data_IF_723638450992
#
_entry.id   IF_723638450992
#
_cell.length_a   1.000
_cell.length_b   1.000
_cell.length_c   1.000
_cell.angle_alpha   90.00
_cell.angle_beta   90.00
_cell.angle_gamma   90.00
#
_symmetry.space_group_name_H-M   'P 1'
#
loop_
_entity.id
_entity.type
_entity.pdbx_description
1 polymer ?
#
# COMPACT_ATOMS: atom_id res chain seq x y z
N UNK A 1 -0.80 53.65 28.69
CA UNK A 1 -2.47 52.99 28.13
C UNK A 1 -2.52 51.54 28.48
N UNK A 2 -2.85 51.06 29.91
CA UNK A 2 -2.64 49.67 30.57
C UNK A 2 -4.14 49.07 30.16
N UNK A 3 -4.06 48.22 28.98
CA UNK A 3 -4.85 47.15 28.71
C UNK A 3 -5.54 46.71 29.66
N UNK A 4 -6.45 46.78 30.05
CA UNK A 4 -7.15 46.56 31.93
C UNK A 4 -7.25 44.77 31.96
N UNK A 5 -7.17 44.28 33.38
CA UNK A 5 -7.57 43.10 33.42
C UNK A 5 -8.93 42.57 32.75
N UNK A 6 -9.96 43.43 32.31
CA UNK A 6 -11.26 43.31 32.47
C UNK A 6 -10.91 42.62 30.55
N UNK A 7 -9.84 43.10 29.51
CA UNK A 7 -9.71 42.42 28.37
C UNK A 7 -9.36 40.95 28.57
N UNK A 8 -8.52 40.26 29.46
CA UNK A 8 -7.91 39.16 29.72
C UNK A 8 -9.13 37.87 30.22
N UNK A 9 -10.11 38.53 31.12
CA UNK A 9 -11.12 38.34 31.64
C UNK A 9 -11.90 37.51 30.45
N UNK A 10 -12.53 38.73 29.69
CA UNK A 10 -13.37 38.63 28.57
C UNK A 10 -12.39 38.02 27.11
N UNK A 11 -11.66 37.72 27.35
CA UNK A 11 -10.59 36.81 26.31
C UNK A 11 -11.04 35.31 26.69
N UNK A 12 -11.18 34.93 28.53
CA UNK A 12 -11.32 33.62 29.06
C UNK A 12 -13.00 33.25 28.64
N UNK A 13 -13.39 34.59 28.92
CA UNK A 13 -15.24 34.02 29.03
C UNK A 13 -15.60 33.37 27.40
N UNK A 14 -14.85 34.71 26.67
CA UNK A 14 -15.35 33.81 24.93
C UNK A 14 -14.43 32.65 24.45
N UNK A 15 -13.42 31.99 25.48
CA UNK A 15 -13.06 30.54 24.81
C UNK A 15 -14.07 30.17 26.12
N UNK A 16 -15.01 29.48 25.59
CA UNK A 16 -16.00 28.54 25.70
C UNK A 16 -15.35 26.68 25.35
N UNK A 17 -14.36 27.16 25.36
CA UNK A 17 -13.40 25.95 24.60
C UNK A 17 -12.19 25.59 25.13
N UNK A 18 -11.83 24.17 25.12
CA UNK A 18 -10.63 23.91 25.55
C UNK A 18 -9.33 25.27 26.06
N UNK A 19 -8.96 24.48 27.68
CA UNK A 19 -7.44 25.15 28.29
C UNK A 19 -6.41 25.77 26.72
N UNK A 20 -5.36 26.31 26.56
CA UNK A 20 -4.00 26.38 25.97
C UNK A 20 -3.44 24.86 25.73
N UNK A 21 -3.79 24.35 26.72
CA UNK A 21 -3.41 23.23 27.05
C UNK A 21 -4.26 21.95 26.65
N UNK A 22 -5.21 22.16 27.19
CA UNK A 22 -6.25 20.62 26.20
C UNK A 22 -6.50 21.39 25.01
N UNK A 23 -5.83 22.46 23.77
CA UNK A 23 -6.31 22.19 22.39
C UNK A 23 -5.04 21.93 22.07
N UNK A 24 -3.80 21.96 22.47
CA UNK A 24 -2.44 21.58 22.03
C UNK A 24 -2.32 19.99 22.39
N UNK A 25 -3.35 19.52 23.35
CA UNK A 25 -3.32 17.92 23.77
C UNK A 25 -4.27 17.49 22.78
N UNK A 26 -5.08 17.92 22.40
CA UNK A 26 -6.38 17.50 21.27
C UNK A 26 -5.75 17.74 20.05
N UNK A 27 -4.74 18.69 19.48
CA UNK A 27 -4.00 19.54 18.12
C UNK A 27 -3.31 18.19 18.33
N UNK A 28 -2.75 17.39 19.17
CA UNK A 28 -1.32 16.63 19.07
C UNK A 28 -2.03 15.46 19.33
N UNK A 29 -2.90 15.26 19.65
CA UNK A 29 -3.62 13.51 19.44
C UNK A 29 -4.37 13.39 18.02
N UNK A 30 -5.17 14.68 17.62
CA UNK A 30 -5.45 14.76 16.05
C UNK A 30 -4.16 14.72 15.02
N UNK A 31 -3.27 15.08 14.98
CA UNK A 31 -1.75 15.32 14.74
C UNK A 31 -1.05 13.50 14.83
N UNK A 32 -1.45 12.86 15.88
CA UNK A 32 -1.29 11.40 15.91
C UNK A 32 -2.03 10.61 15.16
N UNK A 33 -3.57 11.30 15.35
CA UNK A 33 -4.47 10.32 14.58
C UNK A 33 -4.02 10.50 12.79
N UNK A 34 -4.21 11.77 12.41
CA UNK A 34 -3.67 12.30 11.12
C UNK A 34 -2.54 11.33 10.43
N UNK A 35 -1.23 11.33 10.85
CA UNK A 35 -0.05 10.54 11.01
C UNK A 35 -0.40 8.95 10.91
N UNK A 36 -1.18 8.65 11.32
CA UNK A 36 -2.12 7.02 11.60
C UNK A 36 -2.74 7.23 10.17
N UNK A 37 -3.34 8.02 9.41
CA UNK A 37 -4.24 7.89 7.98
C UNK A 37 -3.53 9.00 7.00
N UNK A 38 -2.49 9.18 7.37
CA UNK A 38 -1.53 10.03 6.18
C UNK A 38 -0.56 9.19 5.51
N UNK A 39 -0.84 7.71 5.36
CA UNK A 39 -0.67 6.87 5.02
C UNK A 39 -0.87 6.56 3.89
N UNK A 40 -0.08 7.46 2.87
CA UNK A 40 -0.43 7.10 1.25
C UNK A 40 -0.13 5.35 1.00
N UNK A 41 -1.57 5.28 0.68
CA UNK A 41 -1.77 3.62 0.37
C UNK A 41 -0.66 3.53 -0.60
N UNK A 42 -0.53 4.16 -1.54
CA UNK A 42 0.89 3.74 -2.30
C UNK A 42 2.01 3.84 -2.49
N UNK A 43 2.40 3.70 -0.70
CA UNK A 43 4.16 3.19 -0.17
C UNK A 43 3.50 2.24 0.64
N UNK A 44 4.42 1.54 0.32
CA UNK A 44 4.93 -0.20 1.36
C UNK A 44 5.17 0.49 3.13
N UNK A 45 4.00 -0.09 3.88
CA UNK A 45 4.46 1.04 5.77
C UNK A 45 5.98 -0.12 5.50
N UNK A 46 6.98 0.45 6.40
CA UNK A 46 8.03 -0.44 6.98
C UNK A 46 7.35 -1.59 7.00
N UNK A 47 6.62 -1.75 8.11
CA UNK A 47 5.81 -3.27 8.92
C UNK A 47 5.22 -4.33 7.32
N UNK A 48 4.62 -3.66 5.98
CA UNK A 48 4.27 -4.56 5.31
C UNK A 48 5.69 -4.95 4.49
N UNK A 49 6.82 -4.32 4.22
CA UNK A 49 7.77 -4.09 3.82
C UNK A 49 8.38 -5.11 4.75
N UNK A 50 8.59 -5.60 5.70
CA UNK A 50 9.45 -6.77 6.35
C UNK A 50 8.67 -7.50 6.43
N UNK A 51 7.11 -7.84 6.40
CA UNK A 51 6.54 -8.76 6.27
C UNK A 51 5.96 -9.62 5.18
N UNK A 52 6.46 -8.74 4.29
CA UNK A 52 6.34 -9.52 2.70
C UNK A 52 7.65 -9.82 2.19
N UNK A 53 9.08 -9.37 2.84
CA UNK A 53 10.34 -9.99 2.20
C UNK A 53 10.59 -11.28 3.25
N UNK A 54 9.94 -11.21 4.86
CA UNK A 54 9.77 -12.84 5.39
C UNK A 54 9.35 -13.78 4.82
N UNK A 55 7.93 -13.21 4.25
CA UNK A 55 7.56 -14.66 3.23
C UNK A 55 7.96 -15.09 2.27
N UNK A 56 8.50 -14.13 1.54
CA UNK A 56 9.43 -14.35 0.03
C UNK A 56 10.83 -15.36 0.66
N UNK A 57 11.38 -14.93 1.45
CA UNK A 57 12.89 -15.49 2.09
C UNK A 57 11.94 -17.24 2.37
N UNK A 58 11.07 -16.72 2.87
CA UNK A 58 10.27 -18.49 2.96
C UNK A 58 10.60 -19.69 1.75
N UNK A 59 10.22 -18.82 0.73
CA UNK A 59 9.96 -19.57 -0.62
C UNK A 59 11.32 -19.67 -1.06
N UNK A 60 11.18 -20.74 -1.86
CA UNK A 60 12.17 -20.75 -3.07
C UNK A 60 12.03 -19.33 -3.96
N UNK A 61 12.95 -18.92 -4.91
CA UNK A 61 12.92 -17.87 -5.43
C UNK A 61 12.72 -17.99 -7.04
N UNK A 62 11.60 -17.57 -7.16
CA UNK A 62 11.24 -18.07 -8.23
C UNK A 62 10.91 -16.98 -9.76
N UNK A 63 10.00 -17.16 -10.50
CA UNK A 63 9.17 -16.20 -11.79
C UNK A 63 8.35 -15.19 -10.95
N UNK A 64 8.58 -13.91 -11.49
CA UNK A 64 7.47 -13.15 -10.94
C UNK A 64 7.25 -12.11 -12.15
N UNK A 65 6.17 -11.60 -12.87
CA UNK A 65 5.67 -10.84 -13.64
C UNK A 65 5.00 -9.81 -12.80
N UNK A 66 5.75 -8.21 -12.89
CA UNK A 66 5.14 -7.27 -12.02
C UNK A 66 4.51 -6.12 -12.97
N UNK A 67 3.37 -5.85 -13.59
CA UNK A 67 3.16 -4.74 -14.34
C UNK A 67 2.36 -3.81 -13.79
N UNK A 68 2.23 -2.77 -14.58
CA UNK A 68 1.39 -1.74 -13.98
C UNK A 68 0.39 -1.04 -15.46
N UNK A 69 -0.98 -0.42 -14.94
CA UNK A 69 -1.67 -0.17 -16.24
C UNK A 69 -0.74 1.15 -16.63
N UNK A 70 -0.20 1.07 -17.83
CA UNK A 70 0.32 2.17 -18.74
C UNK A 70 -0.74 3.84 -18.56
N UNK A 71 -1.42 3.99 -17.99
CA UNK A 71 -2.16 5.19 -18.33
C UNK A 71 -2.29 5.16 -16.69
N UNK A 72 -1.88 4.75 -16.29
CA UNK A 72 -1.87 5.04 -14.63
C UNK A 72 -0.30 5.97 -13.97
N UNK A 73 -0.31 6.92 -13.66
CA UNK A 73 1.00 7.97 -13.25
C UNK A 73 1.41 7.28 -12.03
N UNK A 74 0.28 6.62 -11.34
CA UNK A 74 0.62 6.26 -9.58
C UNK A 74 0.91 5.22 -9.71
N UNK A 75 0.77 4.00 -10.16
CA UNK A 75 0.95 2.91 -10.03
C UNK A 75 2.11 2.41 -10.45
N UNK A 76 2.81 3.36 -11.34
CA UNK A 76 4.59 3.00 -11.40
C UNK A 76 5.19 2.98 -10.07
N UNK A 77 4.88 3.88 -8.96
CA UNK A 77 5.40 3.98 -7.60
C UNK A 77 5.40 2.34 -6.82
N UNK A 78 4.07 2.21 -7.04
CA UNK A 78 3.93 0.94 -6.37
C UNK A 78 4.91 0.07 -7.42
N UNK A 79 4.43 -0.39 -8.47
CA UNK A 79 5.63 -1.40 -9.22
C UNK A 79 6.40 -1.16 -9.20
N UNK A 80 7.42 -0.10 -8.84
CA UNK A 80 8.86 -0.21 -8.54
C UNK A 80 9.50 -0.90 -7.15
N UNK A 81 8.34 -0.05 -6.41
CA UNK A 81 8.33 -1.02 -4.83
C UNK A 81 8.69 -2.26 -4.72
N UNK A 82 7.16 -2.62 -5.35
CA UNK A 82 7.46 -4.21 -5.34
C UNK A 82 8.26 -4.73 -6.21
N UNK A 83 8.86 -4.67 -7.05
CA UNK A 83 9.35 -5.40 -8.30
C UNK A 83 11.35 -5.27 -6.91
N UNK A 84 11.01 -3.81 -6.22
CA UNK A 84 12.59 -4.15 -6.01
C UNK A 84 12.71 -5.11 -4.56
N UNK A 85 11.39 -5.60 -4.06
CA UNK A 85 11.28 -6.24 -3.03
C UNK A 85 11.36 -7.69 -3.67
N UNK A 86 10.78 -8.20 -4.52
CA UNK A 86 11.16 -9.70 -4.97
C UNK A 86 12.59 -9.42 -5.48
N UNK A 87 13.22 -8.54 -6.44
CA UNK A 87 14.43 -8.55 -6.87
C UNK A 87 15.26 -9.04 -5.51
N UNK A 88 15.45 -7.98 -4.67
CA UNK A 88 16.21 -8.22 -3.45
C UNK A 88 15.93 -9.77 -2.74
N UNK A 89 14.59 -9.99 -2.66
CA UNK A 89 14.53 -11.54 -2.17
C UNK A 89 15.14 -12.66 -3.43
N UNK A 90 15.52 -12.46 -4.37
CA UNK A 90 16.13 -12.74 -4.87
C UNK A 90 15.69 -14.20 -6.01
N UNK A 91 14.35 -13.29 -6.67
CA UNK A 91 13.00 -13.56 -7.53
C UNK A 91 13.76 -12.99 -8.78
N UNK A 92 13.67 -14.10 -9.96
CA UNK A 92 13.65 -13.51 -11.54
C UNK A 92 12.36 -12.52 -11.36
N UNK A 93 12.14 -10.90 -11.87
CA UNK A 93 11.42 -10.45 -11.99
C UNK A 93 11.27 -9.59 -13.38
N UNK A 94 10.08 -9.99 -14.23
CA UNK A 94 9.86 -9.03 -15.70
C UNK A 94 8.68 -8.08 -15.13
N UNK A 95 9.57 -6.86 -15.63
CA UNK A 95 7.96 -5.85 -15.54
C UNK A 95 7.59 -5.23 -16.94
N UNK A 96 6.46 -4.85 -17.15
CA UNK A 96 5.83 -4.51 -18.29
C UNK A 96 4.89 -3.45 -17.68
N UNK A 97 4.16 -2.86 -19.23
CA UNK A 97 3.15 -1.52 -19.12
C UNK A 97 2.15 -2.56 -19.90
N UNK A 98 1.26 -2.38 -19.23
CA UNK A 98 -0.11 -2.83 -20.14
C UNK A 98 -0.79 -1.65 -20.06
N UNK A 99 -1.51 -1.55 -20.99
CA UNK A 99 -2.56 -0.72 -21.80
C UNK A 99 -3.87 -1.48 -22.00
N UNK A 100 -4.44 -0.65 -21.56
CA UNK A 100 -6.13 -1.10 -21.07
C UNK A 100 -6.12 -2.32 -20.60
N UNK A 101 -7.44 -2.75 -19.69
CA UNK A 101 -7.55 -4.14 -18.70
C UNK A 101 -8.60 -3.37 -17.81
N UNK A 102 -9.57 -4.60 -17.44
CA UNK A 102 -10.53 -4.09 -16.22
C UNK A 102 -9.99 -3.55 -15.36
N UNK A 103 -9.85 -2.36 -14.19
CA UNK A 103 -9.73 -1.81 -13.52
C UNK A 103 -9.84 -2.88 -12.27
N UNK A 104 -8.86 -3.19 -11.37
CA UNK A 104 -8.89 -4.13 -10.01
C UNK A 104 -10.05 -3.35 -8.89
N UNK A 105 -11.17 -3.57 -8.61
CA UNK A 105 -11.85 -2.68 -7.27
C UNK A 105 -10.89 -2.61 -6.20
N UNK A 106 -9.50 -3.40 -6.04
CA UNK A 106 -8.95 -3.13 -4.76
C UNK A 106 -7.73 -2.74 -5.61
N UNK A 107 -6.99 -2.39 -6.71
CA UNK A 107 -6.04 -1.83 -7.77
C UNK A 107 -4.91 -2.55 -7.60
N UNK A 108 -5.01 -3.83 -7.19
CA UNK A 108 -3.94 -5.08 -7.42
C UNK A 108 -4.89 -6.27 -8.17
N UNK A 109 -4.45 -6.76 -8.80
CA UNK A 109 -4.98 -7.87 -9.67
C UNK A 109 -3.70 -9.21 -10.13
N UNK A 110 -3.97 -10.32 -9.68
CA UNK A 110 -3.05 -11.24 -10.11
C UNK A 110 -3.41 -12.30 -11.02
N UNK A 111 -3.02 -12.49 -11.95
CA UNK A 111 -3.33 -13.58 -12.98
C UNK A 111 -2.15 -14.52 -12.61
N UNK A 112 -3.12 -16.00 -12.42
CA UNK A 112 -2.78 -17.41 -12.23
C UNK A 112 -3.18 -18.36 -13.57
N UNK A 113 -1.93 -18.69 -13.57
CA UNK A 113 -2.54 -20.27 -14.51
C UNK A 113 -4.16 -21.15 -14.39
N UNK A 114 -4.51 -21.48 -15.37
CA UNK A 114 -5.35 -22.35 -15.21
C UNK A 114 -5.63 -23.82 -14.21
N UNK A 115 -4.48 -24.00 -13.99
CA UNK A 115 -4.46 -25.62 -13.17
C UNK A 115 -4.93 -25.21 -12.12
N UNK A 116 -5.71 -26.05 -11.28
CA UNK A 116 -6.56 -26.84 -10.09
C UNK A 116 -5.56 -26.05 -9.24
N UNK A 117 -4.19 -26.09 -8.86
CA UNK A 117 -3.59 -26.49 -7.57
C UNK A 117 -2.85 -25.30 -8.17
N UNK A 118 -1.95 -24.14 -7.12
CA UNK A 118 -1.43 -22.76 -7.45
C UNK A 118 -0.13 -23.56 -7.39
N UNK A 119 0.74 -22.74 -8.30
CA UNK A 119 2.57 -23.27 -8.26
C UNK A 119 2.75 -23.08 -7.38
N UNK A 120 4.14 -23.20 -7.11
CA UNK A 120 5.07 -22.78 -5.57
C UNK A 120 5.54 -21.00 -5.69
N UNK A 121 5.44 -21.04 -7.07
CA UNK A 121 5.28 -19.25 -7.56
C UNK A 121 4.39 -18.16 -6.96
N UNK A 122 3.11 -18.84 -7.87
CA UNK A 122 2.14 -18.32 -7.46
C UNK A 122 1.63 -18.30 -6.14
N UNK A 123 1.69 -19.65 -5.45
CA UNK A 123 1.58 -19.62 -3.90
C UNK A 123 2.72 -18.51 -2.75
N UNK A 124 3.66 -18.76 -3.21
CA UNK A 124 4.97 -17.83 -2.39
C UNK A 124 4.49 -16.07 -2.89
N UNK A 125 3.72 -15.59 -3.83
CA UNK A 125 3.37 -14.09 -4.27
C UNK A 125 1.67 -14.24 -3.20
N UNK A 126 1.00 -14.39 -3.32
CA UNK A 126 -0.65 -14.61 -2.84
C UNK A 126 -0.05 -14.28 -0.80
N UNK A 127 0.64 -15.85 -0.56
CA UNK A 127 1.35 -15.29 0.64
C UNK A 127 1.76 -14.44 1.24
N UNK A 128 2.37 -13.88 0.29
CA UNK A 128 3.83 -12.73 0.82
C UNK A 128 2.67 -11.33 1.00
N UNK A 129 1.67 -11.52 -0.09
CA UNK A 129 0.53 -9.76 -0.63
C UNK A 129 -0.11 -10.16 0.66
N UNK A 130 -0.79 -11.36 1.11
CA UNK A 130 -1.60 -11.47 1.95
C UNK A 130 -1.28 -11.14 3.65
N UNK A 131 0.18 -11.74 4.17
CA UNK A 131 1.21 -11.61 4.95
C UNK A 131 1.01 -9.94 4.64
N UNK A 132 1.38 -9.22 4.25
CA UNK A 132 1.69 -7.55 4.21
C UNK A 132 0.65 -7.12 4.14
N UNK A 133 -0.85 -7.62 4.27
CA UNK A 133 -2.09 -7.16 4.51
C UNK A 133 -2.77 -6.15 3.32
N UNK A 134 -1.94 -6.96 1.76
CA UNK A 134 -2.19 -5.98 0.56
C UNK A 134 -3.34 -7.07 -0.01
N UNK A 135 -4.56 -5.71 -0.22
CA UNK A 135 -6.18 -6.79 -0.97
C UNK A 135 -5.04 -6.65 -2.46
N UNK A 136 -5.97 -7.54 -2.76
CA UNK A 136 -6.18 -8.23 -4.57
C UNK A 136 -6.76 -8.91 -4.79
N UNK A 137 -7.12 -9.34 -6.05
CA UNK A 137 -8.04 -9.91 -6.97
C UNK A 137 -7.22 -11.01 -7.11
N UNK A 138 -7.34 -12.25 -7.46
CA UNK A 138 -6.92 -13.52 -8.24
C UNK A 138 -7.68 -13.55 -9.24
N UNK A 139 -7.25 -13.77 -10.33
CA UNK A 139 -7.94 -14.52 -11.93
C UNK A 139 -6.82 -15.62 -12.44
N UNK A 140 -8.28 -16.83 -12.80
CA UNK A 140 -7.28 -17.35 -13.91
C UNK A 140 -7.51 -17.42 -14.73
N UNK A 141 -5.99 -17.16 -15.85
CA UNK A 141 -6.01 -16.85 -17.16
C UNK A 141 -5.24 -17.96 -17.68
N UNK A 142 -5.21 -18.20 -18.72
CA UNK A 142 -4.67 -19.43 -19.81
C UNK A 142 -3.39 -18.84 -20.41
N UNK A 143 -2.05 -17.89 -19.40
CA UNK A 143 -1.05 -17.60 -19.54
C UNK A 143 0.39 -18.25 -20.16
N UNK A 144 0.61 -17.99 -21.39
CA UNK A 144 1.88 -17.78 -21.71
C UNK A 144 3.14 -18.20 -20.57
N UNK A 145 3.12 -17.54 -19.61
CA UNK A 145 3.98 -16.51 -18.39
C UNK A 145 4.89 -17.25 -17.87
N UNK A 146 6.01 -17.54 -17.73
CA UNK A 146 6.65 -18.21 -16.91
C UNK A 146 6.56 -18.55 -15.28
N UNK A 147 5.44 -17.45 -14.85
CA UNK A 147 5.15 -17.07 -13.71
C UNK A 147 4.15 -16.46 -13.17
N UNK A 148 3.32 -15.82 -12.04
CA UNK A 148 1.75 -15.31 -11.96
C UNK A 148 2.41 -13.87 -12.25
N UNK A 149 1.29 -13.51 -12.97
CA UNK A 149 1.70 -11.76 -13.17
C UNK A 149 0.58 -10.95 -12.38
N UNK A 150 1.24 -10.20 -11.59
CA UNK A 150 0.85 -8.95 -10.67
C UNK A 150 0.42 -8.07 -11.87
N UNK A 151 -0.72 -7.27 -11.64
CA UNK A 151 -1.11 -5.98 -12.65
C UNK A 151 -1.38 -5.12 -11.53
N UNK A 152 -1.22 -3.96 -11.14
CA UNK A 152 -1.53 -2.70 -10.64
C UNK A 152 -2.45 -2.05 -11.32
N UNK A 153 -3.80 -1.70 -11.04
CA UNK A 153 -4.43 -0.62 -11.78
C UNK A 153 -4.93 0.04 -10.63
N UNK A 154 -5.52 1.77 -11.49
CA UNK A 154 -6.23 2.59 -10.31
C UNK A 154 -7.61 1.97 -9.83
N UNK A 155 -7.78 2.12 -8.44
CA UNK A 155 -8.92 1.72 -7.63
C UNK A 155 -10.37 2.92 -8.76
N UNK A 156 -11.26 2.09 -8.81
CA UNK A 156 -12.13 3.19 -9.43
C UNK A 156 -12.89 3.57 -7.63
#
# INVERSE_FOLDING_TARGET
>A
MRLSKAQADDYKTKLNGASPQEAKEEIEELRARLSKLEHDPRVLTPEQVKRFTDILHKHQPGHVIVSRNGGSLECGGVQKQVRKLFSQAGWTVEHWETLGGNPSPVGLMIFTGTGEVLTSDEKGVTEALTAARIAFTVERVATSNAGPQLVFTDID
#
